data_IF_283822201790
#
_entry.id   IF_283822201790
#
_cell.length_a   1.000
_cell.length_b   1.000
_cell.length_c   1.000
_cell.angle_alpha   90.00
_cell.angle_beta   90.00
_cell.angle_gamma   90.00
#
_symmetry.space_group_name_H-M   'P 1'
#
loop_
_entity.id
_entity.type
_entity.pdbx_description
1 polymer ?
#
# COMPACT_ATOMS: atom_id res chain seq x y z
N UNK A 1 -1.53 -45.64 2.09
CA UNK A 1 -2.85 -45.69 2.47
C UNK A 1 -2.88 -46.19 3.87
N UNK A 2 -2.30 -45.31 4.78
CA UNK A 2 -1.95 -45.61 6.01
C UNK A 2 -1.21 -44.57 7.11
N UNK A 3 -2.62 -43.72 7.49
CA UNK A 3 -1.87 -42.27 8.30
C UNK A 3 -3.21 -41.88 8.14
N UNK A 4 -4.39 -42.44 8.13
CA UNK A 4 -6.11 -41.28 9.05
C UNK A 4 -5.86 -42.14 10.24
N UNK A 5 -5.19 -41.80 11.26
CA UNK A 5 -5.34 -41.71 12.40
C UNK A 5 -6.15 -40.21 12.76
N UNK A 6 -7.31 -40.79 13.98
CA UNK A 6 -7.83 -39.14 14.85
C UNK A 6 -7.64 -38.09 15.09
N UNK A 7 -6.64 -37.66 14.39
CA UNK A 7 -6.11 -36.25 14.92
C UNK A 7 -7.39 -35.00 14.28
N UNK A 8 -8.08 -34.88 15.39
CA UNK A 8 -9.21 -33.35 15.67
C UNK A 8 -8.23 -32.28 14.75
N UNK A 9 -8.16 -31.76 14.08
CA UNK A 9 -7.71 -30.51 13.61
C UNK A 9 -8.14 -29.36 13.33
N UNK A 10 -8.87 -29.52 14.41
CA UNK A 10 -10.02 -28.01 15.33
C UNK A 10 -9.60 -27.71 16.31
N UNK A 11 -8.69 -26.74 16.73
CA UNK A 11 -7.82 -26.39 17.85
C UNK A 11 -7.07 -25.20 17.75
N UNK A 12 -7.95 -24.06 18.19
CA UNK A 12 -7.32 -22.57 17.32
C UNK A 12 -6.22 -22.41 17.51
N UNK A 13 -5.76 -22.74 18.73
CA UNK A 13 -4.71 -22.51 18.94
C UNK A 13 -2.95 -22.92 18.46
N UNK A 14 -3.46 -24.38 18.02
CA UNK A 14 -2.61 -24.82 16.61
C UNK A 14 -2.36 -24.55 15.49
N UNK A 15 -3.82 -23.66 15.19
CA UNK A 15 -2.92 -23.37 13.87
C UNK A 15 -2.18 -22.19 13.56
N UNK A 16 -1.90 -21.59 14.50
CA UNK A 16 -0.84 -20.42 14.07
C UNK A 16 0.84 -21.06 14.26
N UNK A 17 0.35 -22.22 15.77
CA UNK A 17 1.20 -22.92 15.84
C UNK A 17 1.96 -23.78 14.41
N UNK A 18 1.08 -24.33 13.89
CA UNK A 18 1.46 -25.43 12.65
C UNK A 18 1.72 -24.12 11.63
N UNK A 19 0.63 -23.11 11.17
CA UNK A 19 1.75 -22.37 10.26
C UNK A 19 3.41 -22.33 10.84
N UNK A 20 3.41 -21.32 12.18
CA UNK A 20 5.01 -21.50 12.68
C UNK A 20 6.04 -22.30 12.18
N UNK A 21 5.31 -23.73 12.23
CA UNK A 21 5.86 -24.96 12.76
C UNK A 21 5.85 -25.25 11.01
N UNK A 22 5.36 -24.79 9.72
CA UNK A 22 5.69 -25.33 8.54
C UNK A 22 6.32 -24.10 8.03
N UNK A 23 6.77 -22.93 8.46
CA UNK A 23 7.31 -22.06 8.33
C UNK A 23 8.92 -22.24 8.50
N UNK A 24 8.85 -22.75 9.45
CA UNK A 24 9.93 -23.13 10.50
C UNK A 24 11.07 -24.40 9.31
N UNK A 25 10.13 -25.56 8.96
CA UNK A 25 10.71 -26.40 8.62
C UNK A 25 10.94 -26.62 7.25
N UNK A 26 9.83 -25.74 6.10
CA UNK A 26 9.87 -26.03 4.76
C UNK A 26 10.31 -24.61 3.99
N UNK A 27 11.50 -24.38 4.28
CA UNK A 27 11.83 -23.44 3.34
C UNK A 27 11.08 -22.62 1.90
N UNK A 28 11.37 -23.69 0.90
CA UNK A 28 10.39 -23.62 -0.05
C UNK A 28 8.97 -23.29 0.07
N UNK A 29 8.41 -23.26 1.21
CA UNK A 29 6.43 -22.69 1.76
C UNK A 29 6.73 -21.10 1.55
N UNK A 30 8.06 -20.87 2.29
CA UNK A 30 8.17 -19.42 2.76
C UNK A 30 8.10 -19.09 1.47
N UNK A 31 9.44 -19.20 0.77
CA UNK A 31 9.80 -18.97 -0.55
C UNK A 31 8.89 -18.56 -1.82
N UNK A 32 7.79 -19.62 -1.98
CA UNK A 32 6.49 -19.54 -2.46
C UNK A 32 5.85 -18.66 -2.00
N UNK A 33 5.67 -18.80 -0.99
CA UNK A 33 4.42 -17.09 -0.61
C UNK A 33 4.87 -16.23 -0.74
N UNK A 34 6.55 -15.65 -0.21
CA UNK A 34 6.49 -14.39 -0.61
C UNK A 34 7.30 -14.26 -2.01
N UNK A 35 7.36 -14.76 -2.68
CA UNK A 35 7.51 -14.84 -4.68
C UNK A 35 6.16 -14.83 -4.65
N UNK A 36 5.14 -15.20 -4.69
CA UNK A 36 3.75 -15.16 -4.86
C UNK A 36 3.09 -13.38 -4.15
N UNK A 37 3.56 -13.24 -2.98
CA UNK A 37 2.89 -11.58 -2.32
C UNK A 37 4.53 -10.77 -3.66
N UNK A 38 5.13 -11.22 -3.39
CA UNK A 38 6.14 -10.08 -4.41
C UNK A 38 6.39 -9.55 -5.70
N UNK A 39 5.32 -10.89 -6.69
CA UNK A 39 4.63 -10.77 -7.78
C UNK A 39 3.56 -9.97 -7.68
N UNK A 40 3.04 -9.73 -6.87
CA UNK A 40 1.26 -9.62 -7.16
C UNK A 40 1.74 -8.07 -6.48
N UNK A 41 2.44 -7.64 -5.42
CA UNK A 41 2.96 -6.54 -5.49
C UNK A 41 3.82 -5.68 -6.20
N UNK A 42 4.18 -6.00 -6.86
CA UNK A 42 4.81 -5.65 -8.34
C UNK A 42 4.12 -5.52 -9.52
N UNK A 43 2.87 -6.36 -9.31
CA UNK A 43 1.83 -5.91 -10.85
C UNK A 43 0.80 -4.60 -10.14
N UNK A 44 0.65 -4.51 -8.76
CA UNK A 44 -0.19 -3.84 -8.12
C UNK A 44 1.07 -2.19 -8.14
N UNK A 45 2.39 -2.46 -8.20
CA UNK A 45 2.86 -0.97 -8.47
C UNK A 45 2.82 -0.45 -9.24
N UNK A 46 2.96 -1.72 -10.59
CA UNK A 46 2.80 -1.25 -12.08
C UNK A 46 1.65 -0.79 -12.78
N UNK A 47 0.51 -1.38 -11.69
CA UNK A 47 -0.68 -0.78 -11.99
C UNK A 47 -0.66 0.59 -11.26
N UNK A 48 -0.43 0.78 -10.13
CA UNK A 48 -0.36 2.10 -9.57
C UNK A 48 0.47 2.95 -10.18
N UNK A 49 1.61 3.13 -10.78
CA UNK A 49 1.92 4.06 -11.54
C UNK A 49 1.25 3.87 -13.09
N UNK A 50 0.64 3.14 -13.87
CA UNK A 50 0.06 3.36 -14.91
C UNK A 50 -1.13 4.39 -14.98
N UNK A 51 -1.90 4.17 -13.36
CA UNK A 51 -3.11 4.33 -13.75
C UNK A 51 -3.56 5.74 -12.69
N UNK A 52 -2.38 6.05 -11.90
CA UNK A 52 -2.41 7.22 -11.10
C UNK A 52 -3.24 8.70 -11.68
N UNK A 53 -2.33 8.90 -13.31
CA UNK A 53 -2.75 9.96 -14.01
C UNK A 53 -3.94 9.95 -14.52
N UNK A 54 -4.94 8.90 -14.81
CA UNK A 54 -6.11 9.08 -15.17
C UNK A 54 -7.07 9.36 -13.45
N UNK A 55 -7.04 8.67 -12.72
CA UNK A 55 -7.15 8.76 -11.50
C UNK A 55 -7.54 10.32 -10.96
N UNK A 56 -6.15 11.18 -11.23
CA UNK A 56 -6.03 12.62 -10.84
C UNK A 56 -6.93 13.34 -11.49
N UNK A 57 -6.45 12.89 -13.22
CA UNK A 57 -7.75 13.45 -13.94
C UNK A 57 -8.74 13.84 -13.89
N UNK A 58 -9.21 12.61 -13.30
CA UNK A 58 -10.57 12.52 -13.47
C UNK A 58 -10.99 12.65 -12.03
N UNK A 59 -10.38 12.90 -11.00
CA UNK A 59 -10.84 13.28 -9.27
C UNK A 59 -11.00 15.25 -9.87
N UNK A 60 -10.17 15.58 -10.91
CA UNK A 60 -10.21 17.03 -11.28
C UNK A 60 -11.68 17.45 -12.23
N UNK A 61 -11.56 16.81 -13.10
CA UNK A 61 -13.33 17.23 -13.74
C UNK A 61 -13.56 16.06 -14.44
N UNK A 62 -14.78 15.87 -14.90
CA UNK A 62 -15.75 14.75 -15.93
C UNK A 62 -14.71 14.84 -17.45
N UNK A 63 -13.97 13.82 -17.21
CA UNK A 63 -13.31 13.29 -18.27
C UNK A 63 -13.72 12.21 -19.20
N UNK A 64 -13.83 12.38 -20.54
CA UNK A 64 -14.25 11.07 -21.29
C UNK A 64 -13.32 10.29 -21.29
N UNK A 65 -12.85 8.78 -21.32
CA UNK A 65 -12.42 7.45 -21.07
C UNK A 65 -11.66 8.02 -22.14
N UNK A 66 -11.33 8.38 -23.15
CA UNK A 66 -9.88 8.50 -24.05
C UNK A 66 -9.39 9.28 -23.64
N UNK A 67 -9.79 10.76 -23.21
CA UNK A 67 -9.02 11.42 -22.40
C UNK A 67 -8.38 11.01 -21.35
N UNK A 68 -8.63 9.94 -20.68
CA UNK A 68 -7.75 9.24 -19.65
C UNK A 68 -6.80 8.28 -20.06
N UNK A 69 -7.05 7.60 -21.36
CA UNK A 69 -6.21 6.90 -22.09
C UNK A 69 -4.94 7.93 -22.45
N UNK A 70 -5.86 9.28 -22.92
CA UNK A 70 -4.57 9.84 -23.73
C UNK A 70 -3.20 10.51 -22.29
N UNK A 71 -4.04 10.44 -21.20
CA UNK A 71 -3.38 11.05 -19.75
C UNK A 71 -2.63 9.86 -19.29
N UNK A 72 -2.81 8.54 -19.77
CA UNK A 72 -1.70 8.03 -19.05
C UNK A 72 -0.54 7.72 -20.00
N UNK A 73 -1.04 7.86 -21.15
CA UNK A 73 0.35 7.76 -22.08
C UNK A 73 1.34 8.98 -22.10
N UNK A 74 0.60 10.06 -21.79
CA UNK A 74 1.41 11.20 -21.77
C UNK A 74 2.15 11.11 -20.32
N UNK A 75 1.47 10.79 -19.19
CA UNK A 75 2.23 11.36 -18.29
C UNK A 75 2.78 9.93 -17.64
N UNK A 76 2.96 8.60 -18.80
CA UNK A 76 3.69 7.79 -17.91
C UNK A 76 4.88 7.51 -17.27
N UNK A 77 5.85 8.02 -18.23
CA UNK A 77 7.32 8.65 -17.94
C UNK A 77 7.64 9.78 -16.70
N UNK A 78 6.25 10.62 -16.63
CA UNK A 78 6.93 11.47 -15.58
C UNK A 78 6.44 10.46 -13.72
N UNK A 79 5.47 9.45 -14.54
CA UNK A 79 4.59 8.89 -12.88
C UNK A 79 5.96 7.80 -12.60
N UNK A 80 6.74 7.32 -13.60
CA UNK A 80 7.63 5.99 -13.48
C UNK A 80 8.83 7.21 -12.23
N UNK A 81 9.07 8.74 -13.02
CA UNK A 81 10.62 8.94 -12.34
C UNK A 81 10.28 9.20 -10.84
N UNK A 82 8.95 10.21 -10.54
CA UNK A 82 8.41 10.17 -9.93
C UNK A 82 8.24 9.30 -8.77
N UNK A 83 8.08 7.97 -8.93
CA UNK A 83 7.64 7.11 -8.35
C UNK A 83 8.95 5.95 -8.07
N UNK A 84 9.78 6.50 -8.71
CA UNK A 84 11.24 6.44 -8.75
C UNK A 84 12.01 6.87 -7.20
N UNK A 85 11.70 8.39 -7.51
CA UNK A 85 12.03 9.02 -6.17
C UNK A 85 11.51 9.18 -4.87
N UNK A 86 9.77 8.50 -4.91
CA UNK A 86 9.09 7.80 -3.93
C UNK A 86 9.52 6.58 -3.38
N UNK A 87 10.54 5.79 -3.48
CA UNK A 87 10.51 4.97 -3.71
C UNK A 87 11.63 4.85 -2.75
N UNK A 88 12.91 5.79 -3.24
CA UNK A 88 14.10 6.24 -2.44
C UNK A 88 13.65 6.77 -1.29
N UNK A 89 12.87 7.48 -1.43
CA UNK A 89 12.48 8.67 0.05
C UNK A 89 11.62 8.11 0.71
N UNK A 90 10.71 7.00 0.47
CA UNK A 90 10.54 5.74 1.36
C UNK A 90 11.32 4.73 2.14
N UNK A 91 12.43 4.29 1.31
CA UNK A 91 13.19 3.45 2.03
C UNK A 91 14.21 4.27 3.26
N UNK A 92 14.28 5.99 2.82
CA UNK A 92 15.08 6.62 3.96
C UNK A 92 13.91 7.07 4.99
N UNK A 93 12.71 6.88 5.14
CA UNK A 93 11.82 7.23 5.90
C UNK A 93 11.58 6.03 6.99
N UNK A 94 11.33 4.93 6.39
CA UNK A 94 11.60 3.87 6.50
C UNK A 94 12.64 2.98 7.64
N UNK A 95 13.79 3.59 7.19
CA UNK A 95 14.81 3.13 7.39
C UNK A 95 15.04 3.75 8.95
N UNK A 96 14.49 5.54 8.87
CA UNK A 96 14.64 6.19 9.94
C UNK A 96 13.60 5.43 10.86
N UNK A 97 12.61 5.32 10.44
CA UNK A 97 11.34 4.72 11.42
C UNK A 97 11.94 3.65 12.23
N UNK A 98 12.78 2.92 11.43
CA UNK A 98 13.42 1.27 12.14
C UNK A 98 14.09 1.75 13.85
N UNK A 99 14.59 2.66 13.99
CA UNK A 99 15.21 3.53 15.29
C UNK A 99 14.53 3.71 16.71
N UNK A 100 13.31 4.49 16.17
CA UNK A 100 12.71 3.94 17.44
C UNK A 100 11.97 2.90 17.76
N UNK A 101 11.66 1.81 16.75
CA UNK A 101 11.01 0.73 16.91
C UNK A 101 12.32 -0.10 17.97
N UNK A 102 13.57 -0.14 17.25
CA UNK A 102 14.77 -0.55 18.02
C UNK A 102 14.61 0.36 19.85
N UNK A 103 14.16 1.09 19.63
CA UNK A 103 14.27 1.86 21.31
C UNK A 103 13.59 1.84 22.19
N UNK A 104 11.86 1.95 21.30
CA UNK A 104 10.91 2.34 22.32
C UNK A 104 10.30 0.27 22.05
N UNK A 105 10.65 -0.22 21.25
CA UNK A 105 9.61 -1.34 20.74
C UNK A 105 8.07 -0.91 20.47
N UNK A 106 7.29 -2.19 20.60
CA UNK A 106 5.75 -1.88 20.46
C UNK A 106 5.29 -0.65 20.79
N UNK A 107 5.45 0.16 21.33
CA UNK A 107 5.16 1.49 21.77
C UNK A 107 5.38 2.34 20.35
N UNK A 108 6.70 2.08 19.38
CA UNK A 108 6.86 3.10 18.37
C UNK A 108 6.02 2.56 17.19
N UNK A 109 5.03 2.15 17.16
CA UNK A 109 4.52 1.40 16.66
C UNK A 109 3.36 2.65 15.73
N UNK A 110 2.62 3.63 16.08
CA UNK A 110 2.64 5.33 16.20
C UNK A 110 3.24 5.78 15.08
N UNK A 111 4.20 6.03 15.40
CA UNK A 111 5.74 6.57 14.83
C UNK A 111 6.07 6.20 13.39
N UNK A 112 6.30 4.48 13.82
CA UNK A 112 6.21 3.84 12.37
C UNK A 112 4.98 4.43 11.58
N UNK A 113 3.69 4.25 11.30
CA UNK A 113 2.90 4.31 10.94
C UNK A 113 3.35 5.86 10.40
N UNK A 114 3.13 7.09 11.04
CA UNK A 114 3.41 8.05 10.66
C UNK A 114 4.92 8.43 9.50
N UNK A 115 5.90 8.01 9.53
CA UNK A 115 7.27 7.89 8.77
C UNK A 115 6.80 7.18 7.64
N UNK A 116 6.03 5.92 7.88
CA UNK A 116 5.48 5.06 6.40
C UNK A 116 4.65 6.02 5.72
N UNK A 117 3.81 6.54 6.51
CA UNK A 117 2.70 7.35 5.60
C UNK A 117 3.10 8.40 4.80
N UNK A 118 4.19 9.61 5.20
CA UNK A 118 4.70 10.78 4.92
C UNK A 118 5.11 10.38 3.47
N UNK A 119 6.05 9.39 3.06
CA UNK A 119 6.50 9.16 1.60
C UNK A 119 5.42 9.05 0.53
N UNK A 120 4.51 8.53 1.11
CA UNK A 120 3.61 7.74 0.32
C UNK A 120 2.19 9.36 -0.06
N UNK A 121 2.10 10.07 1.13
CA UNK A 121 1.57 11.44 0.67
C UNK A 121 2.65 12.39 -0.21
N UNK A 122 3.65 12.48 0.15
CA UNK A 122 4.58 13.32 -0.65
C UNK A 122 4.94 12.95 -2.19
N UNK A 123 4.41 11.31 -2.05
CA UNK A 123 4.41 10.69 -3.54
C UNK A 123 3.07 11.04 -4.64
N UNK A 124 1.75 11.35 -3.86
CA UNK A 124 0.76 11.84 -4.26
C UNK A 124 0.44 13.27 -4.52
N UNK A 125 1.32 14.12 -3.75
CA UNK A 125 1.01 15.38 -3.73
C UNK A 125 2.38 15.99 -4.85
N UNK A 126 3.40 15.01 -5.16
CA UNK A 126 4.29 15.25 -6.73
C UNK A 126 3.49 14.79 -8.36
N UNK A 127 2.84 13.75 -7.84
CA UNK A 127 2.24 13.34 -9.05
C UNK A 127 0.73 14.58 -9.39
N UNK A 128 0.10 15.33 -8.26
CA UNK A 128 -0.89 15.99 -8.28
C UNK A 128 -0.23 17.21 -9.10
N UNK A 129 0.85 17.57 -8.13
CA UNK A 129 1.43 19.44 -9.17
C UNK A 129 1.60 18.23 -10.83
N UNK A 130 2.84 17.03 -10.84
CA UNK A 130 2.79 17.08 -12.16
C UNK A 130 1.57 17.24 -13.37
N UNK A 131 0.07 16.72 -12.97
CA UNK A 131 -0.76 16.88 -13.62
C UNK A 131 -1.70 17.13 -13.52
N UNK A 132 -1.55 18.15 -12.74
CA UNK A 132 -2.87 19.10 -12.45
C UNK A 132 -2.63 20.40 -12.56
N UNK A 133 -0.91 20.76 -11.94
CA UNK A 133 -0.18 21.98 -11.82
C UNK A 133 0.31 22.14 -13.38
N UNK A 134 0.45 21.43 -13.85
CA UNK A 134 1.68 21.17 -14.96
C UNK A 134 3.13 21.60 -14.39
N UNK A 135 3.55 20.92 -13.01
CA UNK A 135 4.71 21.04 -12.55
C UNK A 135 6.24 20.66 -13.36
N UNK A 136 7.00 20.65 -13.38
CA UNK A 136 8.30 19.98 -13.82
C UNK A 136 8.54 18.50 -13.87
N UNK A 137 8.11 17.53 -14.84
CA UNK A 137 7.77 16.25 -14.90
C UNK A 137 8.76 15.74 -13.97
N UNK A 138 9.73 16.15 -14.49
CA UNK A 138 11.08 15.04 -14.64
C UNK A 138 12.58 15.69 -13.37
N UNK A 139 11.90 16.99 -12.61
CA UNK A 139 12.89 17.63 -12.03
C UNK A 139 12.73 17.11 -10.71
N UNK A 140 13.57 17.44 -9.99
CA UNK A 140 13.85 16.50 -8.71
C UNK A 140 13.28 17.70 -7.85
N UNK A 141 13.60 18.74 -7.79
CA UNK A 141 12.65 20.37 -6.92
C UNK A 141 11.30 20.01 -7.16
N UNK A 142 10.74 19.33 -8.50
CA UNK A 142 9.04 18.90 -8.04
C UNK A 142 8.63 18.22 -6.97
N UNK A 143 9.65 16.89 -6.67
CA UNK A 143 9.40 16.25 -5.29
C UNK A 143 9.78 17.13 -4.42
N UNK A 144 10.73 18.01 -3.95
CA UNK A 144 11.17 18.50 -3.12
C UNK A 144 10.27 19.50 -2.70
N UNK A 145 9.61 20.27 -3.20
CA UNK A 145 8.68 21.18 -3.03
C UNK A 145 7.31 20.08 -2.37
N UNK A 146 7.00 19.03 -2.88
CA UNK A 146 6.11 18.14 -2.54
C UNK A 146 6.38 17.63 -0.97
N UNK A 147 7.65 17.30 -0.83
CA UNK A 147 8.34 17.40 0.52
C UNK A 147 7.53 18.25 1.50
N UNK A 148 8.19 19.46 1.35
CA UNK A 148 7.99 20.90 1.95
C UNK A 148 6.38 21.07 2.18
N UNK A 149 5.18 20.93 1.19
CA UNK A 149 4.21 21.15 1.19
C UNK A 149 3.64 19.95 1.86
N UNK A 150 4.06 18.89 1.85
CA UNK A 150 3.43 17.92 2.81
C UNK A 150 3.76 18.06 4.52
N UNK A 151 4.71 18.69 4.31
CA UNK A 151 5.64 18.70 5.52
C UNK A 151 4.42 20.24 6.55
N UNK A 152 4.04 21.14 6.07
CA UNK A 152 3.99 22.48 6.45
C UNK A 152 1.99 22.13 6.64
N UNK A 153 1.89 20.66 6.11
CA UNK A 153 0.28 20.17 6.28
C UNK A 153 -0.44 18.94 7.84
N UNK A 154 0.16 19.39 8.81
CA UNK A 154 0.16 18.63 9.86
C UNK A 154 -1.15 17.26 10.02
N UNK A 155 -2.13 18.49 9.78
CA UNK A 155 -3.91 17.70 9.69
C UNK A 155 -3.59 16.92 8.61
N UNK A 156 -3.47 16.92 7.34
CA UNK A 156 -3.18 15.98 5.86
C UNK A 156 -2.25 14.61 6.71
N UNK A 157 -0.92 14.72 7.39
CA UNK A 157 -0.32 13.87 7.33
C UNK A 157 -0.69 12.73 8.65
N UNK A 158 -1.76 13.27 9.59
CA UNK A 158 -2.32 12.46 10.24
C UNK A 158 -3.50 12.11 9.70
N UNK A 159 -4.48 12.51 9.19
CA UNK A 159 -5.42 12.12 8.50
C UNK A 159 -5.07 10.56 7.08
N UNK A 160 -3.48 11.15 6.59
CA UNK A 160 -2.81 10.37 5.30
C UNK A 160 -2.82 9.09 6.47
N UNK A 161 -1.78 8.95 7.31
CA UNK A 161 -1.16 8.04 8.58
C UNK A 161 -2.67 6.90 9.03
N UNK A 162 -3.96 7.95 9.57
CA UNK A 162 -5.05 6.91 9.95
C UNK A 162 -5.74 6.26 8.54
N UNK A 163 -5.65 6.58 7.48
CA UNK A 163 -6.22 5.94 6.11
C UNK A 163 -5.41 4.63 5.66
N UNK A 164 -4.01 5.19 6.07
CA UNK A 164 -2.80 3.88 5.15
C UNK A 164 -3.17 3.22 6.60
N UNK A 165 -3.32 3.49 7.65
CA UNK A 165 -3.19 2.61 9.05
C UNK A 165 -4.55 1.10 8.68
N UNK A 166 -5.67 2.17 8.49
CA UNK A 166 -7.22 1.77 8.12
C UNK A 166 -7.04 0.62 7.36
N UNK A 167 -6.25 0.91 6.14
CA UNK A 167 -6.23 0.05 4.89
C UNK A 167 -5.13 -1.05 5.48
N UNK A 168 -4.29 -1.22 6.06
CA UNK A 168 -3.60 -2.15 6.71
C UNK A 168 -4.49 -3.28 7.29
N UNK A 169 -4.98 -2.53 8.48
CA UNK A 169 -5.96 -2.76 9.46
C UNK A 169 -6.81 -3.93 8.81
N UNK A 170 -8.32 -3.07 7.63
CA UNK A 170 -8.93 -3.51 6.63
C UNK A 170 -8.16 -4.95 6.03
N UNK A 171 -7.20 -4.99 5.77
CA UNK A 171 -6.26 -6.41 5.18
C UNK A 171 -6.08 -7.01 6.00
N UNK A 172 -5.79 -7.30 7.37
CA UNK A 172 -5.38 -7.86 8.29
C UNK A 172 -6.42 -8.24 8.96
N UNK A 173 -7.70 -7.51 9.42
CA UNK A 173 -8.56 -8.57 9.37
C UNK A 173 -9.37 -9.08 8.74
N UNK A 174 -9.51 -8.83 7.03
CA UNK A 174 -9.27 -9.95 6.12
C UNK A 174 -8.71 -11.42 5.70
N UNK A 175 -7.65 -11.11 6.02
CA UNK A 175 -6.43 -11.96 6.26
C UNK A 175 -7.19 -13.47 7.55
N UNK A 176 -7.17 -12.47 8.85
CA UNK A 176 -7.40 -13.30 10.22
C UNK A 176 -8.82 -13.75 10.06
N UNK A 177 -9.86 -13.08 9.41
CA UNK A 177 -11.44 -13.22 8.97
C UNK A 177 -11.17 -14.84 8.08
N UNK A 178 -10.16 -14.56 7.27
CA UNK A 178 -10.13 -16.05 6.14
C UNK A 178 -9.57 -17.43 6.48
N UNK A 179 -8.46 -17.18 7.75
CA UNK A 179 -7.60 -18.16 7.84
C UNK A 179 -8.58 -18.75 9.32
N UNK A 180 -9.37 -17.64 10.22
CA UNK A 180 -10.21 -18.69 11.24
C UNK A 180 -11.12 -19.57 10.44
N UNK A 181 -11.84 -18.85 9.36
CA UNK A 181 -12.94 -19.48 9.71
C UNK A 181 -12.65 -20.29 7.82
N UNK A 182 -13.34 -21.66 7.85
CA UNK A 182 -13.09 -22.37 6.60
C UNK A 182 -14.36 -22.04 5.80
N UNK A 183 -13.72 -20.74 5.13
CA UNK A 183 -14.64 -19.94 3.91
C UNK A 183 -14.50 -20.55 2.79
N UNK A 184 -13.62 -21.48 2.05
CA UNK A 184 -13.75 -22.00 0.95
C UNK A 184 -13.51 -20.71 0.12
N UNK A 185 -14.52 -21.12 -1.07
CA UNK A 185 -14.68 -20.06 -1.96
C UNK A 185 -15.19 -18.45 -1.56
N UNK A 186 -15.47 -18.77 -0.66
CA UNK A 186 -16.31 -17.39 0.12
C UNK A 186 -14.94 -16.62 0.40
N UNK A 187 -13.84 -17.40 1.18
CA UNK A 187 -13.05 -15.73 1.69
C UNK A 187 -12.15 -14.98 -0.07
N UNK A 188 -12.40 -15.93 -1.13
CA UNK A 188 -11.95 -14.58 -2.26
C UNK A 188 -12.80 -13.93 -2.76
N UNK A 189 -13.83 -13.42 -1.99
CA UNK A 189 -14.81 -12.47 -2.26
C UNK A 189 -14.76 -11.94 -0.89
N UNK A 190 -14.15 -11.93 -0.14
CA UNK A 190 -13.87 -11.36 1.22
C UNK A 190 -12.31 -10.45 1.08
N UNK A 191 -11.64 -11.11 0.12
CA UNK A 191 -10.46 -10.67 -0.26
C UNK A 191 -10.52 -9.67 -1.08
N UNK A 192 -11.37 -9.74 -2.03
CA UNK A 192 -11.97 -8.71 -3.14
C UNK A 192 -12.64 -7.28 -2.61
N UNK A 193 -13.49 -7.84 -1.64
CA UNK A 193 -14.40 -6.70 -0.56
C UNK A 193 -13.15 -5.94 -0.01
N UNK A 194 -12.33 -6.44 0.64
CA UNK A 194 -11.26 -5.78 1.28
C UNK A 194 -10.17 -5.12 0.49
N UNK A 195 -9.88 -5.47 -0.97
CA UNK A 195 -9.22 -4.54 -2.12
C UNK A 195 -10.07 -3.52 -2.20
N UNK A 196 -11.29 -3.70 -2.57
CA UNK A 196 -12.56 -2.45 -2.69
C UNK A 196 -12.40 -1.43 -2.02
N UNK A 197 -12.65 -1.87 -0.50
CA UNK A 197 -12.49 -1.11 0.60
C UNK A 197 -10.89 -0.25 0.54
N UNK A 198 -9.56 -1.19 0.45
CA UNK A 198 -8.73 -0.33 0.57
C UNK A 198 -8.21 0.43 -0.71
N UNK A 199 -8.75 0.38 -2.22
CA UNK A 199 -9.27 0.89 -3.18
C UNK A 199 -9.61 2.60 -2.82
N UNK A 200 -11.01 2.17 -2.39
CA UNK A 200 -11.35 3.47 -1.63
C UNK A 200 -10.91 4.46 -0.82
N UNK A 201 -10.21 4.30 0.36
CA UNK A 201 -9.68 4.32 1.08
C UNK A 201 -8.26 5.14 0.42
N UNK A 202 -7.60 4.78 -0.61
CA UNK A 202 -6.43 5.19 -1.19
C UNK A 202 -7.12 6.12 -2.08
N UNK A 203 -8.23 6.66 -2.67
CA UNK A 203 -8.90 7.21 -3.32
C UNK A 203 -9.10 9.07 -2.90
N UNK A 204 -9.68 8.09 -1.53
CA UNK A 204 -9.77 9.39 -0.40
C UNK A 204 -8.69 9.30 -0.23
N UNK A 205 -7.62 9.28 0.46
CA UNK A 205 -6.29 9.84 0.68
C UNK A 205 -5.29 10.75 -0.80
N UNK A 206 -5.97 10.37 -2.12
CA UNK A 206 -5.40 11.53 -2.96
C UNK A 206 -5.96 12.16 -3.09
N UNK A 207 -7.66 12.53 -2.91
CA UNK A 207 -8.38 13.30 -2.93
C UNK A 207 -8.12 14.63 -1.44
N UNK A 208 -6.97 14.35 -1.07
CA UNK A 208 -6.66 15.22 0.14
C UNK A 208 -5.62 16.14 0.08
N UNK A 209 -4.53 15.10 -1.53
CA UNK A 209 -3.72 15.82 -1.45
C UNK A 209 -4.04 17.06 -2.10
N UNK A 210 -5.13 17.11 -2.75
CA UNK A 210 -5.31 18.31 -3.38
C UNK A 210 -5.98 19.31 -2.93
N UNK A 211 -6.27 19.36 -1.67
CA UNK A 211 -6.96 20.54 -0.49
C UNK A 211 -5.79 21.31 -0.29
#
# INVERSE_FOLDING_TARGET
TAAMGDWRWFDDGHRMRALVELFADNPAVIAAVVGSLMSTTIIAAVFSVVTAPAIIARLDARRRFTELCGSCARYLGPMLVQSGYGLIFRALCTGLAVLPATLIGPGALPLFFLFAAFPVLVLDRARTAVVLEEARPYHPMTFLRAIVDVARRPLWWLSGALIDTAKIAVGIAALLFIVSHDLGAAGIWIARLAGLLALMLGMWRVSLARL
#
